data_IF_464865721483
#
_entry.id   IF_464865721483
#
_cell.length_a   1.000
_cell.length_b   1.000
_cell.length_c   1.000
_cell.angle_alpha   90.00
_cell.angle_beta   90.00
_cell.angle_gamma   90.00
#
_symmetry.space_group_name_H-M   'P 1'
#
loop_
_entity.id
_entity.type
_entity.pdbx_description
1 polymer ?
#
# COMPACT_ATOMS: atom_id res chain seq x y z
N UNK A 1 5.39 -0.75 -50.72
CA UNK A 1 6.32 -1.28 -49.49
C UNK A 1 5.40 0.36 -48.80
N UNK A 2 4.49 0.09 -47.86
CA UNK A 2 4.15 0.91 -46.71
C UNK A 2 3.41 0.38 -45.50
N UNK A 3 4.03 -0.03 -44.98
CA UNK A 3 3.65 -0.49 -43.21
C UNK A 3 3.16 0.27 -42.92
N UNK A 4 1.46 0.11 -42.40
CA UNK A 4 0.82 1.14 -41.49
C UNK A 4 0.92 0.53 -39.79
N UNK A 5 2.57 0.77 -38.98
CA UNK A 5 2.31 0.75 -37.85
C UNK A 5 1.29 1.43 -37.06
N UNK A 6 0.30 0.46 -36.41
CA UNK A 6 -0.28 1.01 -35.17
C UNK A 6 0.52 1.52 -34.02
N UNK A 7 0.02 2.78 -34.15
CA UNK A 7 0.40 3.25 -32.82
C UNK A 7 -0.57 3.55 -31.98
N UNK A 8 0.09 2.46 -30.93
CA UNK A 8 -0.70 2.40 -29.68
C UNK A 8 -0.87 3.90 -28.90
N UNK A 9 -2.46 3.97 -28.95
CA UNK A 9 -2.63 5.04 -27.89
C UNK A 9 -2.21 5.24 -26.71
N UNK A 10 -1.35 6.80 -26.10
CA UNK A 10 -0.81 6.58 -24.94
C UNK A 10 -2.06 6.21 -24.10
N UNK A 11 -1.63 5.64 -22.74
CA UNK A 11 -2.48 5.30 -21.98
C UNK A 11 -3.07 6.45 -21.08
N UNK A 12 -4.67 6.14 -21.70
CA UNK A 12 -5.32 7.61 -20.43
C UNK A 12 -5.03 7.37 -19.25
N UNK A 13 -4.46 8.77 -18.28
CA UNK A 13 -4.00 9.15 -17.20
C UNK A 13 -4.70 8.31 -16.43
N UNK A 14 -4.50 7.57 -15.31
CA UNK A 14 -5.25 6.47 -14.85
C UNK A 14 -5.47 7.48 -14.21
N UNK A 15 -7.17 7.54 -13.79
CA UNK A 15 -8.01 8.23 -12.32
C UNK A 15 -7.49 7.67 -10.73
N UNK A 16 -6.28 7.03 -11.09
CA UNK A 16 -5.70 6.84 -9.40
C UNK A 16 -4.56 7.10 -9.70
N UNK A 17 -3.59 6.93 -8.54
CA UNK A 17 -2.09 6.53 -8.20
C UNK A 17 -1.56 5.62 -8.67
N UNK A 18 -0.65 5.26 -9.19
CA UNK A 18 0.48 4.41 -9.79
C UNK A 18 1.58 3.87 -8.81
N UNK A 19 1.78 2.71 -8.29
CA UNK A 19 3.07 2.39 -7.98
C UNK A 19 4.37 3.46 -8.04
N UNK A 20 5.14 3.69 -8.01
CA UNK A 20 5.57 4.07 -6.32
C UNK A 20 4.44 4.56 -5.41
N UNK A 21 3.28 5.77 -6.15
CA UNK A 21 2.53 6.16 -5.75
C UNK A 21 1.49 5.71 -4.74
N UNK A 22 1.45 6.45 -3.80
CA UNK A 22 0.13 5.39 -2.68
C UNK A 22 -1.16 5.54 -2.96
N UNK A 23 -2.25 4.94 -3.27
CA UNK A 23 -3.63 4.69 -3.11
C UNK A 23 -4.16 5.07 -1.70
N UNK A 24 -4.87 6.01 -0.97
CA UNK A 24 -5.74 6.12 -0.14
C UNK A 24 -6.51 5.29 0.28
N UNK A 25 -6.79 4.79 1.39
CA UNK A 25 -7.43 3.60 1.68
C UNK A 25 -8.92 3.63 1.06
N UNK A 26 -9.20 5.09 1.17
CA UNK A 26 -10.99 5.68 1.19
C UNK A 26 -10.93 5.45 -0.92
N UNK A 27 -9.83 5.36 -1.43
CA UNK A 27 -10.21 5.05 -2.98
C UNK A 27 -9.93 3.63 -3.38
N UNK A 28 -9.94 2.62 -2.37
CA UNK A 28 -9.33 1.20 -3.13
C UNK A 28 -10.54 0.53 -3.79
N UNK A 29 -11.93 1.58 -4.02
CA UNK A 29 -13.15 0.80 -5.07
C UNK A 29 -12.57 1.33 -6.72
N UNK A 30 -12.10 2.31 -6.88
CA UNK A 30 -11.53 2.75 -8.13
C UNK A 30 -10.96 1.96 -8.99
N UNK A 31 -9.66 1.23 -8.57
CA UNK A 31 -8.92 -0.04 -9.71
C UNK A 31 -9.68 -0.90 -9.78
N UNK A 32 -9.60 -1.26 -10.76
CA UNK A 32 -10.30 -2.66 -11.32
C UNK A 32 -9.58 -3.48 -10.50
N UNK A 33 -10.18 -4.98 -10.28
CA UNK A 33 -9.75 -6.26 -9.71
C UNK A 33 -8.48 -6.47 -10.25
N UNK A 34 -7.56 -6.97 -9.80
CA UNK A 34 -6.10 -7.18 -10.23
C UNK A 34 -5.42 -6.43 -10.68
N UNK A 35 -5.91 -4.52 -10.64
CA UNK A 35 -4.86 -3.51 -10.26
C UNK A 35 -3.44 -3.76 -10.05
N UNK A 36 -2.32 -3.39 -10.18
CA UNK A 36 -1.73 -3.28 -9.22
C UNK A 36 -1.27 -1.85 -8.78
N UNK A 37 -1.43 -2.20 -7.92
CA UNK A 37 -1.82 -0.25 -6.57
C UNK A 37 -0.18 -0.15 -5.53
N UNK A 38 -0.16 0.55 -4.60
CA UNK A 38 0.65 0.63 -3.94
C UNK A 38 -0.42 1.91 -2.50
N UNK A 39 -0.64 0.88 -1.29
CA UNK A 39 -0.84 1.88 -0.53
C UNK A 39 -0.30 2.03 0.92
N UNK A 40 0.03 3.03 1.61
CA UNK A 40 0.68 3.17 2.80
C UNK A 40 -0.11 3.69 4.15
N UNK A 41 0.13 2.99 5.19
CA UNK A 41 -0.63 3.23 6.25
C UNK A 41 -0.05 2.50 7.61
N UNK A 42 -0.57 2.97 8.69
CA UNK A 42 -0.42 2.52 10.15
C UNK A 42 -0.55 0.90 10.23
N UNK A 43 -0.10 0.23 10.72
CA UNK A 43 -0.76 -1.16 10.95
C UNK A 43 -0.60 -1.19 12.07
N UNK A 44 -2.62 -1.74 12.48
CA UNK A 44 -3.46 -1.97 12.92
C UNK A 44 -3.28 -3.27 13.94
N UNK A 45 -3.23 -4.14 12.75
CA UNK A 45 -3.98 -5.75 13.14
C UNK A 45 -2.97 -6.60 12.34
N UNK A 46 -2.52 -7.65 12.94
CA UNK A 46 -1.64 -9.07 12.08
C UNK A 46 -2.22 -10.35 12.93
N UNK A 47 -2.87 -10.54 11.78
CA UNK A 47 -3.50 -12.12 11.79
C UNK A 47 -2.80 -13.14 11.32
N UNK A 48 -2.75 -14.26 11.79
CA UNK A 48 -1.85 -15.90 11.64
C UNK A 48 -2.89 -16.46 11.48
N UNK A 49 -4.31 -16.79 10.97
CA UNK A 49 -5.06 -17.66 11.07
C UNK A 49 -4.42 -19.41 11.34
N UNK A 50 -4.56 -19.90 11.83
CA UNK A 50 -4.15 -21.40 11.56
C UNK A 50 -4.50 -21.98 10.73
N UNK A 51 -5.49 -21.82 10.22
CA UNK A 51 -6.70 -22.60 8.84
C UNK A 51 -5.90 -22.03 7.78
N UNK A 52 -5.55 -20.64 7.58
CA UNK A 52 -5.05 -19.91 6.12
C UNK A 52 -4.00 -20.07 5.42
N UNK A 53 -3.61 -21.70 5.48
CA UNK A 53 -2.34 -22.04 5.07
C UNK A 53 -1.13 -21.53 5.15
N UNK A 54 -0.75 -20.45 5.74
CA UNK A 54 0.50 -19.96 6.43
C UNK A 54 0.56 -18.35 5.74
N UNK A 55 -0.94 -17.70 5.21
CA UNK A 55 -0.88 -16.31 4.89
C UNK A 55 -0.85 -15.82 6.77
N UNK A 56 -0.56 -14.53 6.50
CA UNK A 56 -0.24 -13.42 7.15
C UNK A 56 -1.82 -12.16 6.90
N UNK A 57 -2.43 -11.47 7.57
CA UNK A 57 -3.57 -10.67 7.53
C UNK A 57 -3.11 -9.59 7.89
N UNK A 58 -2.58 -8.54 7.27
CA UNK A 58 -2.64 -7.63 8.11
C UNK A 58 -4.01 -5.94 7.60
N UNK A 59 -4.22 -5.56 8.51
CA UNK A 59 -4.51 -3.74 8.13
C UNK A 59 -4.26 -2.93 8.44
N UNK A 60 -3.94 -2.08 7.43
CA UNK A 60 -3.60 -0.98 7.46
C UNK A 60 -4.68 0.28 8.03
N UNK A 61 -3.79 1.43 8.31
CA UNK A 61 -5.10 2.40 8.29
C UNK A 61 -4.42 3.76 7.75
N UNK A 62 -4.69 4.33 7.10
CA UNK A 62 -4.60 5.58 6.60
C UNK A 62 -6.21 6.81 7.07
N UNK A 63 -5.58 8.25 7.08
CA UNK A 63 -6.74 8.98 7.60
C UNK A 63 -8.30 8.57 6.54
N UNK A 64 -7.80 8.51 5.69
CA UNK A 64 -9.17 8.10 4.67
C UNK A 64 -9.55 6.54 4.98
N UNK A 65 -9.05 5.37 5.74
CA UNK A 65 -10.06 4.50 5.83
C UNK A 65 -8.59 3.45 6.27
N UNK A 66 -9.35 2.04 5.72
CA UNK A 66 -8.38 0.40 6.18
C UNK A 66 -8.40 0.19 4.82
N UNK A 67 -7.29 -0.43 5.01
CA UNK A 67 -6.58 -1.40 4.04
C UNK A 67 -6.27 -3.17 4.23
N UNK A 68 -7.40 -3.84 4.12
CA UNK A 68 -6.70 -5.03 4.15
C UNK A 68 -5.70 -5.68 3.44
N UNK A 69 -5.05 -6.42 3.72
CA UNK A 69 -3.95 -6.50 2.85
C UNK A 69 -3.58 -8.21 3.23
N UNK A 70 -3.47 -9.38 2.28
CA UNK A 70 -3.26 -10.54 2.75
C UNK A 70 -1.38 -11.24 2.33
N UNK A 71 -0.48 -11.29 2.64
CA UNK A 71 0.54 -11.58 2.94
C UNK A 71 0.84 -13.20 2.90
N UNK A 72 1.22 -13.71 1.45
CA UNK A 72 1.35 -15.43 1.37
C UNK A 72 2.87 -15.57 1.82
N UNK A 73 2.84 -17.32 2.62
CA UNK A 73 4.18 -17.39 2.84
C UNK A 73 5.52 -17.31 2.17
N UNK A 74 5.43 -17.31 0.77
CA UNK A 74 6.44 -16.64 0.10
C UNK A 74 6.95 -15.18 0.05
N UNK A 75 5.75 -14.09 -0.03
CA UNK A 75 6.57 -12.61 0.69
C UNK A 75 6.80 -12.58 1.79
N UNK A 76 5.71 -13.04 2.91
CA UNK A 76 6.11 -13.17 4.42
C UNK A 76 7.80 -13.30 4.71
N UNK A 77 8.14 -14.45 3.36
CA UNK A 77 9.56 -15.06 4.18
C UNK A 77 10.42 -14.14 3.63
N UNK A 78 10.22 -13.29 2.47
CA UNK A 78 10.90 -12.62 1.55
C UNK A 78 11.08 -11.12 2.65
N UNK A 79 9.97 -10.41 3.33
CA UNK A 79 9.74 -9.31 4.15
C UNK A 79 9.81 -9.41 5.48
N UNK A 80 9.89 -10.65 5.97
CA UNK A 80 9.89 -11.23 7.58
C UNK A 80 9.49 -9.74 8.53
N UNK A 81 11.17 -8.95 8.02
CA UNK A 81 10.94 -8.08 9.14
C UNK A 81 10.24 -6.66 9.12
N UNK A 82 9.72 -6.48 8.50
CA UNK A 82 8.71 -5.56 7.88
C UNK A 82 7.39 -5.96 8.07
N UNK A 83 7.25 -7.34 7.96
CA UNK A 83 5.74 -7.57 8.24
C UNK A 83 5.29 -8.07 9.99
N UNK A 84 6.58 -8.46 10.47
CA UNK A 84 7.00 -8.56 12.13
C UNK A 84 6.40 -7.51 12.70
N UNK A 85 7.67 -6.69 12.88
CA UNK A 85 8.14 -5.45 13.14
C UNK A 85 7.35 -4.01 12.88
N UNK A 86 7.20 -3.88 11.20
CA UNK A 86 6.69 -2.39 11.03
C UNK A 86 5.47 -1.57 11.54
N UNK A 87 5.71 -0.76 11.67
CA UNK A 87 4.82 0.38 12.41
C UNK A 87 4.13 0.79 11.45
N UNK A 88 4.80 1.26 10.73
CA UNK A 88 3.85 1.92 9.06
C UNK A 88 4.88 1.21 8.14
N UNK A 89 3.74 0.86 7.25
CA UNK A 89 4.10 -0.11 5.67
C UNK A 89 3.80 0.40 4.54
N UNK A 90 4.93 0.98 3.73
CA UNK A 90 4.21 0.67 2.28
C UNK A 90 3.69 -0.63 2.04
N UNK A 91 2.59 -1.37 1.01
CA UNK A 91 2.19 -2.40 0.43
C UNK A 91 2.49 -2.29 -1.31
N UNK A 92 2.96 -2.49 -1.67
CA UNK A 92 2.83 -2.79 -3.28
C UNK A 92 1.94 -3.80 -3.74
N UNK A 93 0.99 -3.96 -4.21
CA UNK A 93 -0.11 -5.70 -3.76
C UNK A 93 -0.68 -5.68 -5.69
N UNK A 94 -1.46 -6.61 -5.45
CA UNK A 94 -2.80 -6.57 -6.65
C UNK A 94 -3.96 -6.53 -5.57
N UNK A 95 -4.84 -5.69 -6.82
CA UNK A 95 -6.57 -5.74 -5.75
C UNK A 95 -7.28 -6.91 -6.25
N UNK A 96 -7.97 -7.42 -5.26
CA UNK A 96 -8.67 -8.74 -5.25
C UNK A 96 -9.61 -8.48 -4.47
N UNK A 97 -11.46 -8.47 -4.69
CA UNK A 97 -12.31 -8.43 -4.89
C UNK A 97 -13.15 -9.45 -4.55
N UNK A 98 -13.80 -9.90 -3.51
CA UNK A 98 -14.69 -11.13 -3.06
C UNK A 98 -15.31 -10.61 -1.54
N UNK A 99 -16.70 -11.70 -1.76
CA UNK A 99 -17.10 -11.50 -0.61
C UNK A 99 -17.94 -10.47 0.34
N UNK A 100 -17.77 -9.43 -0.79
CA UNK A 100 -17.69 -8.06 -0.51
C UNK A 100 -16.79 -7.43 0.10
N UNK A 101 -15.26 -8.00 0.46
CA UNK A 101 -14.75 -6.95 1.23
C UNK A 101 -13.46 -7.39 -0.06
N UNK A 102 -12.87 -6.06 0.04
CA UNK A 102 -11.64 -5.94 -0.69
C UNK A 102 -10.14 -5.94 -0.32
N UNK A 103 -9.64 -6.72 -0.89
CA UNK A 103 -8.08 -7.21 -0.39
C UNK A 103 -6.61 -6.41 -1.49
N UNK A 104 -5.72 -6.26 -0.94
CA UNK A 104 -4.18 -5.82 -1.31
C UNK A 104 -3.65 -7.24 -1.34
N UNK A 105 -3.78 -8.29 -2.33
CA UNK A 105 -2.79 -9.11 -2.15
C UNK A 105 -0.88 -8.70 -2.03
N UNK A 106 -0.36 -8.79 -1.37
CA UNK A 106 0.99 -8.32 -1.03
C UNK A 106 2.11 -8.71 -2.38
N UNK A 107 2.98 -7.76 -3.36
CA UNK A 107 3.87 -8.43 -3.74
C UNK A 107 5.49 -7.84 -3.33
N UNK A 108 5.18 -6.63 -2.51
CA UNK A 108 6.19 -6.13 -2.21
C UNK A 108 6.18 -5.34 -0.69
N UNK A 109 6.91 -5.30 -0.06
CA UNK A 109 6.59 -4.34 1.28
C UNK A 109 7.58 -3.85 2.11
N UNK A 110 7.64 -2.41 2.28
CA UNK A 110 8.49 -1.95 2.92
C UNK A 110 8.12 -1.29 4.16
N UNK A 111 8.89 -1.08 5.43
CA UNK A 111 8.77 -0.51 6.56
C UNK A 111 9.31 0.72 6.04
N UNK A 112 7.91 1.67 5.97
CA UNK A 112 8.00 3.33 6.46
C UNK A 112 8.12 3.69 7.54
N UNK A 113 8.50 3.04 9.23
CA UNK A 113 8.28 3.54 10.42
C UNK A 113 9.13 4.66 10.37
N UNK A 114 10.17 4.81 9.83
CA UNK A 114 10.94 5.95 9.90
C UNK A 114 10.73 7.44 9.62
N UNK A 115 9.69 6.90 8.94
CA UNK A 115 8.50 8.52 8.36
C UNK A 115 7.85 9.17 9.86
N UNK A 116 7.76 7.90 10.69
CA UNK A 116 6.78 8.17 12.28
C UNK A 116 7.75 9.20 13.03
N UNK A 117 9.50 8.42 12.61
CA UNK A 117 10.37 9.12 13.77
C UNK A 117 10.50 10.64 13.38
N UNK A 118 10.03 11.07 12.19
CA UNK A 118 10.35 12.56 11.28
C UNK A 118 9.17 13.36 12.05
N UNK A 119 7.91 12.93 12.51
CA UNK A 119 7.20 13.72 13.07
C UNK A 119 7.33 14.04 14.25
N UNK A 120 7.59 13.07 15.01
CA UNK A 120 8.87 13.49 16.31
C UNK A 120 9.91 14.99 16.55
N UNK A 121 9.94 15.29 15.45
CA UNK A 121 11.01 15.82 15.21
C UNK A 121 10.16 17.90 15.22
N UNK A 122 10.43 18.24 16.40
CA UNK A 122 9.68 19.32 16.38
C UNK A 122 10.56 20.11 15.55
N UNK A 123 9.85 21.04 14.24
CA UNK A 123 10.32 21.89 13.55
C UNK A 123 10.06 22.72 14.79
N UNK A 124 11.22 23.57 15.28
CA UNK A 124 11.83 25.05 16.21
C UNK A 124 11.20 25.58 14.89
N UNK A 125 9.83 26.15 14.97
CA UNK A 125 9.34 27.44 13.90
C UNK A 125 10.37 28.38 14.71
N UNK A 126 10.88 29.05 13.74
CA UNK A 126 12.07 30.41 13.89
C UNK A 126 10.80 31.60 14.48
N UNK A 127 11.46 31.41 16.29
CA UNK A 127 10.90 32.28 16.71
C UNK A 127 10.67 33.70 16.04
N UNK A 128 9.00 34.27 16.16
CA UNK A 128 8.65 35.44 15.18
C UNK A 128 9.59 36.66 15.93
N UNK A 129 10.18 37.60 15.06
CA UNK A 129 10.83 38.35 15.48
C UNK A 129 9.81 39.81 16.19
N UNK A 130 10.11 39.59 17.58
CA UNK A 130 9.27 39.94 18.76
C UNK A 130 9.22 41.58 17.55
N UNK A 131 7.65 42.25 18.30
CA UNK A 131 7.92 44.31 17.93
C UNK A 131 8.72 45.05 17.53
#
# INVERSE_FOLDING_TARGET
MFYIGSMSSPPRPSTWPRPPACLPAGDLDRPPNNARVAVAGLVLIRQRPGTAKGAIFLTLEDETGICNVIVWKTVYERFRRAVIAGRCLRVTGRMQRGGGVTHLIAEEIEDIGWMLDDLLRIEETPAEPGP
#
